data_IF_988448829198
#
_entry.id   IF_988448829198
#
_cell.length_a   1.000
_cell.length_b   1.000
_cell.length_c   1.000
_cell.angle_alpha   90.00
_cell.angle_beta   90.00
_cell.angle_gamma   90.00
#
_symmetry.space_group_name_H-M   'P 1'
#
loop_
_entity.id
_entity.type
_entity.pdbx_description
1 polymer ?
#
# COMPACT_ATOMS: atom_id res chain seq x y z
N UNK A 1 -9.40 -25.56 -30.62
CA UNK A 1 -7.86 -24.90 -29.27
C UNK A 1 -8.91 -25.70 -27.77
N UNK A 2 -8.17 -26.60 -27.34
CA UNK A 2 -8.41 -26.99 -26.36
C UNK A 2 -6.82 -27.64 -25.74
N UNK A 3 -5.93 -26.91 -26.21
CA UNK A 3 -4.67 -27.04 -25.54
C UNK A 3 -4.07 -27.21 -24.11
N UNK A 4 -4.54 -26.01 -23.22
CA UNK A 4 -4.62 -25.97 -21.66
C UNK A 4 -6.32 -26.57 -20.95
N UNK A 5 -6.71 -27.41 -21.25
CA UNK A 5 -7.91 -28.12 -21.04
C UNK A 5 -7.30 -28.90 -19.49
N UNK A 6 -6.13 -29.21 -19.94
CA UNK A 6 -5.79 -30.27 -18.62
C UNK A 6 -4.88 -29.37 -17.70
N UNK A 7 -4.30 -28.59 -18.07
CA UNK A 7 -3.71 -27.70 -16.71
C UNK A 7 -4.62 -26.93 -16.17
N UNK A 8 -5.82 -26.13 -16.78
CA UNK A 8 -7.29 -25.93 -15.99
C UNK A 8 -7.89 -26.47 -15.06
N UNK A 9 -7.80 -27.84 -15.14
CA UNK A 9 -8.91 -29.20 -14.54
C UNK A 9 -7.83 -29.07 -13.11
N UNK A 10 -6.82 -29.13 -13.91
CA UNK A 10 -5.63 -29.75 -12.35
C UNK A 10 -5.71 -28.37 -11.59
N UNK A 11 -5.56 -27.19 -11.57
CA UNK A 11 -5.99 -26.14 -11.29
C UNK A 11 -6.70 -25.64 -10.27
N UNK A 12 -8.14 -25.88 -10.95
CA UNK A 12 -9.13 -26.40 -10.75
C UNK A 12 -9.23 -27.55 -9.26
N UNK A 13 -9.32 -28.80 -9.93
CA UNK A 13 -8.86 -29.91 -8.81
C UNK A 13 -8.25 -29.41 -7.49
N UNK A 14 -6.72 -28.77 -7.45
CA UNK A 14 -5.85 -28.66 -6.24
C UNK A 14 -6.81 -27.01 -5.91
N UNK A 15 -7.59 -26.62 -6.51
CA UNK A 15 -8.08 -24.70 -6.01
C UNK A 15 -9.03 -25.02 -5.18
N UNK A 16 -9.70 -26.55 -5.27
CA UNK A 16 -11.08 -27.26 -4.71
C UNK A 16 -10.69 -28.01 -3.60
N UNK A 17 -9.47 -28.53 -3.63
CA UNK A 17 -8.67 -29.15 -2.11
C UNK A 17 -8.04 -28.18 -1.03
N UNK A 18 -7.71 -27.09 -1.22
CA UNK A 18 -7.59 -25.91 -0.12
C UNK A 18 -8.71 -24.86 -0.19
N UNK A 19 -9.32 -24.69 -0.98
CA UNK A 19 -10.80 -24.29 -0.53
C UNK A 19 -12.10 -24.32 -1.12
N UNK A 20 -13.31 -24.67 -0.55
CA UNK A 20 -14.18 -25.73 -0.79
C UNK A 20 -15.47 -24.90 -1.98
N UNK A 21 -15.89 -25.36 -2.95
CA UNK A 21 -16.33 -25.06 -4.27
C UNK A 21 -17.45 -24.04 -4.03
N UNK A 22 -18.20 -23.83 -2.97
CA UNK A 22 -18.86 -23.47 -2.35
C UNK A 22 -18.97 -21.81 -1.80
N UNK A 23 -17.67 -21.84 -1.37
CA UNK A 23 -16.87 -20.60 -1.57
C UNK A 23 -16.78 -19.65 -2.21
N UNK A 24 -16.23 -20.32 -3.67
CA UNK A 24 -15.88 -19.97 -4.86
C UNK A 24 -17.03 -19.30 -5.76
N UNK A 25 -18.29 -20.09 -5.67
CA UNK A 25 -18.97 -19.65 -5.97
C UNK A 25 -20.22 -18.49 -5.80
N UNK A 26 -19.73 -18.06 -4.81
CA UNK A 26 -20.00 -16.75 -3.77
C UNK A 26 -19.44 -15.38 -4.52
N UNK A 27 -18.38 -15.67 -5.38
CA UNK A 27 -17.88 -14.27 -5.40
C UNK A 27 -17.55 -14.24 -7.02
N UNK A 28 -17.78 -13.29 -7.99
CA UNK A 28 -17.56 -12.94 -9.21
C UNK A 28 -15.70 -12.94 -9.20
N UNK A 29 -15.50 -13.68 -10.46
CA UNK A 29 -14.61 -13.48 -11.08
C UNK A 29 -13.48 -12.27 -10.87
N UNK A 30 -14.21 -10.95 -10.60
CA UNK A 30 -13.77 -9.91 -10.25
C UNK A 30 -13.02 -9.66 -8.75
N UNK A 31 -14.24 -9.96 -7.93
CA UNK A 31 -14.07 -9.77 -6.76
C UNK A 31 -13.14 -11.28 -6.01
N UNK A 32 -13.15 -12.13 -6.85
CA UNK A 32 -12.19 -13.35 -6.40
C UNK A 32 -10.54 -12.88 -6.64
N UNK A 33 -10.39 -11.90 -7.42
CA UNK A 33 -9.01 -11.43 -8.35
C UNK A 33 -8.92 -10.70 -7.09
N UNK A 34 -10.04 -8.86 -6.61
CA UNK A 34 -9.45 -8.63 -5.82
C UNK A 34 -9.20 -9.24 -4.42
N UNK A 35 -9.60 -10.18 -4.28
CA UNK A 35 -9.90 -11.08 -3.06
C UNK A 35 -8.58 -12.37 -3.13
N UNK A 36 -7.70 -12.15 -4.14
CA UNK A 36 -6.11 -13.05 -4.21
C UNK A 36 -5.55 -12.01 -4.67
N UNK A 37 -5.59 -11.70 -5.34
CA UNK A 37 -4.46 -10.63 -5.91
C UNK A 37 -4.47 -8.85 -5.38
N UNK A 38 -5.30 -8.41 -4.20
CA UNK A 38 -5.30 -7.54 -4.25
C UNK A 38 -5.91 -6.13 -4.66
N UNK A 39 -6.17 -5.16 -4.58
CA UNK A 39 -6.81 -3.76 -5.14
C UNK A 39 -5.63 -3.82 -6.40
N UNK A 40 -6.05 -3.44 -7.56
CA UNK A 40 -5.15 -3.27 -8.15
C UNK A 40 -4.59 -1.91 -8.38
N UNK A 41 -4.77 -0.87 -7.36
CA UNK A 41 -4.57 0.75 -7.14
C UNK A 41 -4.32 1.18 -5.71
N UNK A 42 -3.40 1.28 -5.20
CA UNK A 42 -3.13 2.30 -3.86
C UNK A 42 -3.95 3.25 -3.43
N UNK A 43 -4.60 2.82 -2.69
CA UNK A 43 -5.44 4.05 -1.58
C UNK A 43 -4.37 4.90 -0.88
N UNK A 44 -4.57 6.02 -1.32
CA UNK A 44 -3.52 6.67 -0.23
C UNK A 44 -4.48 7.30 1.33
N UNK A 45 -5.85 7.45 0.92
CA UNK A 45 -6.35 8.06 1.93
C UNK A 45 -6.03 6.54 3.51
N UNK A 46 -6.20 5.28 3.32
CA UNK A 46 -5.80 4.23 3.96
C UNK A 46 -4.51 4.51 4.42
N UNK A 47 -3.20 4.93 3.82
CA UNK A 47 -2.26 4.79 3.85
C UNK A 47 -1.95 6.21 4.93
N UNK A 48 -2.32 6.90 4.91
CA UNK A 48 -2.45 8.07 5.81
C UNK A 48 -2.84 7.77 7.12
N UNK A 49 -4.19 7.06 7.17
CA UNK A 49 -4.34 6.72 8.07
C UNK A 49 -3.80 5.65 9.30
N UNK A 50 -2.84 4.90 8.10
CA UNK A 50 -2.25 3.92 8.88
C UNK A 50 -0.44 4.83 9.10
N UNK A 51 -0.53 6.24 9.35
CA UNK A 51 1.08 6.68 9.05
C UNK A 51 0.93 7.67 10.82
N UNK A 52 2.31 7.56 11.10
CA UNK A 52 2.49 8.40 12.52
C UNK A 52 3.21 8.92 11.94
N UNK A 53 3.22 10.11 12.85
CA UNK A 53 4.03 11.83 12.26
C UNK A 53 4.93 11.69 13.97
N UNK A 54 6.11 11.61 13.82
CA UNK A 54 6.87 11.59 14.95
C UNK A 54 7.55 13.05 14.63
N UNK A 55 7.49 13.69 15.99
CA UNK A 55 8.20 15.07 16.03
C UNK A 55 7.47 16.22 14.81
N UNK A 56 6.46 15.52 14.38
CA UNK A 56 5.55 17.04 13.55
C UNK A 56 4.17 16.43 13.62
N UNK A 57 3.46 17.26 13.11
CA UNK A 57 1.89 17.35 12.69
C UNK A 57 1.26 17.15 11.26
N UNK A 58 0.37 16.47 11.14
CA UNK A 58 -0.22 16.13 9.72
C UNK A 58 -0.88 17.32 8.88
N UNK A 59 -0.65 18.51 9.70
CA UNK A 59 -1.12 19.92 9.26
C UNK A 59 -0.05 20.34 8.77
N UNK A 60 0.92 20.07 8.69
CA UNK A 60 2.57 20.33 8.67
C UNK A 60 2.57 20.65 6.92
N UNK A 61 3.00 22.00 6.57
CA UNK A 61 3.15 22.21 5.17
C UNK A 61 4.12 21.11 4.18
N UNK A 62 4.71 20.45 4.60
CA UNK A 62 5.50 19.69 4.32
C UNK A 62 5.02 18.22 3.79
N UNK A 63 4.57 17.44 4.93
CA UNK A 63 3.61 16.58 4.82
C UNK A 63 2.55 16.65 4.09
N UNK A 64 1.74 18.06 3.88
CA UNK A 64 0.72 17.98 2.77
C UNK A 64 1.50 17.93 1.67
N UNK A 65 2.48 18.23 1.25
CA UNK A 65 2.82 18.64 -0.34
C UNK A 65 3.02 17.07 -0.34
N UNK A 66 3.92 16.23 0.79
CA UNK A 66 4.36 15.16 0.22
C UNK A 66 3.09 14.36 -0.28
N UNK A 67 2.20 14.01 0.79
CA UNK A 67 0.70 13.75 0.31
C UNK A 67 0.26 13.92 -0.91
N UNK A 68 0.46 15.12 -1.37
CA UNK A 68 -0.08 15.84 -2.46
C UNK A 68 0.85 15.56 -3.77
N UNK A 69 2.09 15.27 -3.68
CA UNK A 69 3.15 14.92 -4.49
C UNK A 69 2.99 12.86 -4.69
N UNK A 70 2.96 12.07 -3.88
CA UNK A 70 2.57 10.61 -3.90
C UNK A 70 1.04 10.78 -4.49
N UNK A 71 -0.10 11.49 -4.69
CA UNK A 71 -1.38 11.40 -5.01
C UNK A 71 -1.12 11.57 -6.31
N UNK A 72 -0.67 12.99 -6.69
CA UNK A 72 -1.06 13.61 -8.27
C UNK A 72 0.33 13.16 -8.91
N UNK A 73 1.44 13.06 -8.35
CA UNK A 73 2.33 13.00 -9.66
C UNK A 73 2.96 11.36 -9.87
N UNK A 74 2.83 10.33 -8.77
CA UNK A 74 2.62 9.49 -8.88
C UNK A 74 1.98 8.20 -9.73
N UNK A 75 2.36 7.49 -10.44
CA UNK A 75 1.62 6.44 -11.43
C UNK A 75 1.28 5.71 -10.39
N UNK A 76 0.48 4.53 -10.74
CA UNK A 76 -0.31 3.46 -9.66
C UNK A 76 1.09 2.38 -9.77
N UNK A 77 1.98 2.44 -10.39
CA UNK A 77 2.61 1.90 -10.43
C UNK A 77 3.97 2.20 -9.59
N UNK A 78 4.53 3.44 -9.33
CA UNK A 78 5.50 4.23 -8.69
C UNK A 78 4.51 4.43 -7.05
N UNK A 79 3.10 4.43 -6.53
CA UNK A 79 2.80 4.12 -5.36
C UNK A 79 2.71 2.29 -4.75
N UNK A 80 2.26 1.87 -5.89
CA UNK A 80 3.14 0.48 -5.35
C UNK A 80 4.66 0.09 -5.13
N UNK A 81 5.07 0.87 -5.57
CA UNK A 81 6.86 0.65 -5.35
C UNK A 81 7.17 1.71 -3.97
N UNK A 82 6.27 2.43 -4.29
CA UNK A 82 6.38 3.28 -2.70
C UNK A 82 6.24 2.27 -1.97
N UNK A 83 4.92 1.58 -1.98
CA UNK A 83 4.49 0.85 -1.15
C UNK A 83 5.34 -0.47 -0.20
N UNK A 84 6.16 -1.04 -1.07
CA UNK A 84 6.95 -2.32 -1.06
C UNK A 84 8.17 -1.26 -0.21
N UNK A 85 8.39 0.00 -0.30
CA UNK A 85 9.36 0.78 0.24
C UNK A 85 9.70 0.84 1.66
N UNK A 86 8.35 1.02 1.75
CA UNK A 86 7.89 1.43 3.54
C UNK A 86 6.98 0.25 4.15
N UNK A 87 6.79 -0.59 3.61
CA UNK A 87 5.93 -2.06 3.86
C UNK A 87 6.57 -3.19 3.41
N UNK A 88 7.51 -3.48 2.79
CA UNK A 88 8.02 -4.56 1.75
C UNK A 88 6.86 -5.67 1.45
N UNK A 89 5.61 -4.59 1.08
CA UNK A 89 4.18 -5.45 0.31
C UNK A 89 4.10 -4.80 -1.08
N UNK A 90 3.35 -5.17 -2.03
CA UNK A 90 2.73 -4.31 -3.04
C UNK A 90 1.49 -4.15 -3.46
N UNK A 91 1.02 -4.68 -2.05
CA UNK A 91 -0.77 -4.25 -1.95
C UNK A 91 -1.17 -4.52 -0.62
N UNK A 92 -1.93 -3.73 0.07
CA UNK A 92 -2.59 -3.13 1.29
C UNK A 92 -3.23 -4.98 1.72
N UNK A 93 -2.60 -5.09 3.32
CA UNK A 93 -3.79 -6.63 4.17
C UNK A 93 -5.50 -6.16 3.34
N UNK A 94 -6.16 -6.99 3.70
CA UNK A 94 -7.59 -6.79 3.48
C UNK A 94 -8.22 -6.40 4.26
N UNK A 95 -7.62 -6.33 5.57
CA UNK A 95 -8.16 -5.93 7.27
C UNK A 95 -7.36 -4.74 7.91
N UNK A 96 -7.87 -3.58 8.28
CA UNK A 96 -7.21 -2.71 9.19
C UNK A 96 -6.12 -3.61 10.57
N UNK A 97 -6.94 -4.46 10.60
CA UNK A 97 -6.46 -5.37 11.73
C UNK A 97 -4.93 -5.81 11.33
N UNK A 98 -4.86 -5.80 9.94
CA UNK A 98 -3.48 -6.91 9.15
C UNK A 98 -2.41 -6.23 9.38
N UNK A 99 -2.74 -4.99 9.95
CA UNK A 99 -1.44 -4.20 9.47
C UNK A 99 -0.75 -4.21 10.72
N UNK A 100 0.61 -4.58 10.38
CA UNK A 100 1.55 -5.20 11.67
C UNK A 100 2.13 -3.99 12.21
N UNK A 101 2.63 -2.75 11.16
CA UNK A 101 3.29 -2.07 11.53
C UNK A 101 3.24 -0.74 10.65
N UNK A 102 2.59 0.38 11.35
CA UNK A 102 2.62 1.66 10.57
C UNK A 102 3.99 1.89 10.16
N UNK A 103 3.42 2.82 9.04
CA UNK A 103 3.96 3.93 8.29
C UNK A 103 4.95 5.23 9.46
N UNK A 104 5.68 5.28 9.60
CA UNK A 104 6.32 6.48 10.43
C UNK A 104 7.21 7.85 9.48
N UNK A 105 6.44 9.19 9.41
CA UNK A 105 7.50 9.87 8.89
C UNK A 105 7.80 11.19 9.92
N UNK A 106 9.15 10.99 10.13
CA UNK A 106 10.41 11.29 11.38
C UNK A 106 10.75 13.04 10.57
N UNK A 107 10.40 14.16 10.86
CA UNK A 107 11.46 14.87 10.70
C UNK A 107 12.64 15.19 11.71
N UNK A 108 13.70 14.78 10.38
CA UNK A 108 15.37 15.08 10.60
C UNK A 108 15.48 16.26 11.18
N UNK A 109 15.60 16.53 12.13
CA UNK A 109 16.52 18.35 12.99
C UNK A 109 17.98 18.42 12.42
N UNK A 110 18.56 18.27 10.98
CA UNK A 110 19.61 18.72 10.83
C UNK A 110 20.18 19.57 12.49
N UNK A 111 20.45 18.83 12.63
CA UNK A 111 21.40 19.64 14.17
C UNK A 111 22.41 20.73 12.98
N UNK A 112 22.36 21.49 12.63
CA UNK A 112 23.24 22.63 12.18
C UNK A 112 23.48 23.40 13.27
N UNK A 113 24.76 23.08 14.02
CA UNK A 113 25.17 23.64 14.67
C UNK A 113 25.98 24.23 14.06
N UNK A 114 25.90 25.30 13.38
CA UNK A 114 27.18 26.27 12.24
C UNK A 114 26.66 27.65 13.24
N UNK A 115 27.54 27.77 14.26
CA UNK A 115 26.65 29.14 14.98
C UNK A 115 26.67 30.80 14.30
N UNK A 116 25.69 30.93 15.11
CA UNK A 116 25.59 32.95 15.22
C UNK A 116 26.58 33.33 14.27
N UNK A 117 25.50 34.16 12.87
CA UNK A 117 25.56 35.33 13.19
C UNK A 117 24.48 35.92 12.31
N UNK A 118 24.11 36.63 12.61
CA UNK A 118 23.62 38.17 11.65
C UNK A 118 21.96 38.13 11.12
N UNK A 119 20.59 38.89 11.46
CA UNK A 119 19.90 40.16 11.05
C UNK A 119 19.00 39.22 10.30
N UNK A 120 17.49 39.70 10.93
CA UNK A 120 16.65 40.30 10.51
C UNK A 120 17.16 42.27 10.69
N UNK A 121 17.25 42.83 9.49
CA UNK A 121 17.18 43.92 9.12
C UNK A 121 16.72 43.77 7.72
#
# INVERSE_FOLDING_TARGET
INEFRRQIEFIRQRLHSVVPWAYLTLFTAQELEITVCGKGYIDIQMLKCHTEYEDDHESSPHIQRFWSVLNEMFTEEQKKLFLIFVWGRSTFPFRDEDFSTNFTIMCLETSDNVGSSDRYI
#
